data_IF_362715913539
#
_entry.id   IF_362715913539
#
_cell.length_a   1.000
_cell.length_b   1.000
_cell.length_c   1.000
_cell.angle_alpha   90.00
_cell.angle_beta   90.00
_cell.angle_gamma   90.00
#
_symmetry.space_group_name_H-M   'P 1'
#
loop_
_entity.id
_entity.type
_entity.pdbx_description
1 polymer ?
#
# COMPACT_ATOMS: atom_id res chain seq x y z
N UNK A 1 -10.02 8.09 15.81
CA UNK A 1 -9.73 7.76 14.63
C UNK A 1 -9.66 6.27 13.80
N UNK A 2 -9.61 4.78 14.98
CA UNK A 2 -10.24 3.78 14.46
C UNK A 2 -11.12 3.68 13.68
N UNK A 3 -12.44 4.18 13.64
CA UNK A 3 -12.94 4.34 13.26
C UNK A 3 -13.06 4.53 11.80
N UNK A 4 -12.27 5.07 11.57
CA UNK A 4 -12.14 5.45 9.72
C UNK A 4 -11.31 4.59 9.13
N UNK A 5 -10.39 3.94 9.83
CA UNK A 5 -9.23 2.80 9.34
C UNK A 5 -10.48 1.55 9.20
N UNK A 6 -11.21 1.09 10.38
CA UNK A 6 -11.99 -0.33 10.37
C UNK A 6 -12.91 0.13 9.20
N UNK A 7 -13.35 1.36 8.21
CA UNK A 7 -14.34 1.60 7.49
C UNK A 7 -13.54 1.11 6.09
N UNK A 8 -12.53 1.16 6.07
CA UNK A 8 -11.62 0.96 4.97
C UNK A 8 -11.01 -0.71 5.05
N UNK A 9 -10.83 -1.10 5.96
CA UNK A 9 -10.71 -2.65 6.04
C UNK A 9 -11.90 -3.45 7.30
N UNK A 10 -11.99 -3.81 8.05
CA UNK A 10 -13.13 -5.05 8.50
C UNK A 10 -14.14 -4.60 8.14
N UNK A 11 -15.01 -3.43 8.27
CA UNK A 11 -16.36 -3.44 7.80
C UNK A 11 -16.46 -3.34 6.19
N UNK A 12 -15.45 -3.09 5.43
CA UNK A 12 -15.59 -3.35 3.83
C UNK A 12 -15.44 -4.72 3.85
N UNK A 13 -14.35 -5.49 4.26
CA UNK A 13 -14.68 -7.34 4.36
C UNK A 13 -16.08 -7.67 4.36
N UNK A 14 -16.64 -7.30 5.65
CA UNK A 14 -17.83 -7.52 5.88
C UNK A 14 -18.94 -7.50 5.06
N UNK A 15 -18.65 -6.22 4.67
CA UNK A 15 -19.87 -5.96 3.77
C UNK A 15 -19.36 -6.34 1.74
N UNK A 16 -18.54 -7.09 1.94
CA UNK A 16 -18.12 -7.82 0.79
C UNK A 16 -18.18 -9.15 0.86
N UNK A 17 -18.69 -9.70 2.33
CA UNK A 17 -18.18 -10.94 2.52
C UNK A 17 -17.06 -11.98 2.38
N UNK A 18 -16.21 -11.17 2.83
CA UNK A 18 -14.97 -11.30 2.28
C UNK A 18 -14.01 -11.37 3.42
N UNK A 19 -14.38 -11.26 5.07
CA UNK A 19 -14.21 -11.14 6.23
C UNK A 19 -13.28 -12.12 6.59
N UNK A 20 -13.60 -13.46 6.19
CA UNK A 20 -12.91 -14.93 6.62
C UNK A 20 -11.45 -14.65 6.07
N UNK A 21 -11.53 -14.12 4.42
CA UNK A 21 -10.10 -13.90 3.82
C UNK A 21 -9.31 -12.84 4.33
N UNK A 22 -9.73 -11.57 4.55
CA UNK A 22 -9.36 -9.73 4.61
C UNK A 22 -9.97 -9.11 5.65
N UNK A 23 -9.46 -8.26 5.70
CA UNK A 23 -10.06 -6.73 6.54
C UNK A 23 -9.38 -6.81 7.63
N UNK A 24 -8.93 -8.12 8.47
CA UNK A 24 -8.18 -7.73 9.98
C UNK A 24 -6.85 -8.88 9.82
N UNK A 25 -5.91 -8.08 10.79
CA UNK A 25 -4.88 -9.04 11.00
C UNK A 25 -4.86 -10.25 11.99
N UNK A 26 -5.12 -11.32 11.39
CA UNK A 26 -5.30 -12.91 12.16
C UNK A 26 -4.93 -13.87 10.89
N UNK A 27 -4.59 -14.74 12.03
CA UNK A 27 -3.88 -16.56 11.78
C UNK A 27 -5.37 -16.85 10.78
N UNK A 28 -4.59 -17.25 9.24
CA UNK A 28 -5.75 -18.24 8.23
C UNK A 28 -5.84 -17.44 7.25
N UNK A 29 -5.75 -15.93 7.52
CA UNK A 29 -6.29 -14.81 6.77
C UNK A 29 -5.22 -14.25 5.69
N UNK A 30 -5.53 -13.76 4.41
CA UNK A 30 -4.89 -13.55 3.53
C UNK A 30 -4.11 -12.61 3.87
N UNK A 31 -2.41 -12.45 3.21
CA UNK A 31 -1.71 -11.27 4.23
C UNK A 31 -1.80 -10.23 3.45
N UNK A 32 -2.73 -9.27 3.13
CA UNK A 32 -3.07 -7.93 2.91
C UNK A 32 -2.49 -7.00 4.11
N UNK A 33 -0.83 -6.17 4.22
CA UNK A 33 -0.41 -5.41 4.90
C UNK A 33 -0.18 -4.38 4.22
N UNK A 34 0.10 -2.69 4.86
CA UNK A 34 0.20 -1.85 4.25
C UNK A 34 0.83 -1.53 5.59
N UNK A 35 2.21 -0.98 5.61
CA UNK A 35 3.46 -0.24 6.43
C UNK A 35 3.91 1.18 5.65
N UNK A 36 3.30 2.56 6.87
CA UNK A 36 3.79 3.81 6.75
C UNK A 36 4.23 4.28 7.84
N UNK A 37 5.65 5.28 7.64
CA UNK A 37 5.76 5.50 9.00
C UNK A 37 4.76 7.48 9.32
N UNK A 38 3.79 7.25 8.75
CA UNK A 38 2.81 8.47 8.70
C UNK A 38 1.21 7.96 9.12
N UNK A 39 0.04 8.95 9.31
CA UNK A 39 -1.01 8.84 9.23
C UNK A 39 -1.43 8.13 7.68
N UNK A 40 -1.78 7.09 7.50
CA UNK A 40 -1.79 6.80 6.17
C UNK A 40 -3.49 7.17 5.59
N UNK A 41 -4.16 7.62 6.94
CA UNK A 41 -5.01 8.29 5.99
C UNK A 41 -5.39 9.87 5.78
N UNK A 42 -3.98 10.18 6.33
CA UNK A 42 -3.56 11.73 6.11
C UNK A 42 -3.08 11.94 4.68
N UNK A 43 -3.36 12.86 3.65
CA UNK A 43 -2.74 12.92 2.17
C UNK A 43 -1.30 13.80 2.63
N UNK A 44 -0.69 14.11 3.75
CA UNK A 44 0.32 15.00 3.84
C UNK A 44 1.32 14.28 4.39
N UNK A 45 0.86 13.19 5.18
CA UNK A 45 2.31 12.15 6.46
C UNK A 45 1.88 11.09 5.76
N UNK A 46 1.25 11.18 4.97
CA UNK A 46 1.16 9.06 4.37
C UNK A 46 2.19 9.06 3.54
N UNK A 47 2.88 8.42 4.29
CA UNK A 47 4.53 7.89 3.91
C UNK A 47 4.28 6.31 3.64
N UNK A 48 3.80 5.62 2.74
CA UNK A 48 3.55 4.39 2.82
C UNK A 48 5.28 3.65 2.18
N UNK A 49 5.83 2.97 3.54
CA UNK A 49 7.31 2.41 3.09
C UNK A 49 6.81 0.78 2.33
N UNK A 50 6.09 0.03 3.26
CA UNK A 50 5.57 -1.20 2.13
C UNK A 50 4.35 -1.60 2.15
N UNK A 51 4.42 -2.12 1.14
CA UNK A 51 2.78 -2.90 0.76
C UNK A 51 2.56 -4.31 0.14
N UNK A 52 2.08 -5.29 1.14
CA UNK A 52 2.22 -6.62 0.84
C UNK A 52 0.27 -7.12 0.50
N UNK A 53 0.64 -7.70 -1.23
CA UNK A 53 -0.64 -8.06 -1.49
C UNK A 53 -0.35 -9.79 -1.24
N UNK A 54 -1.08 -10.56 -0.72
CA UNK A 54 -1.18 -11.88 -0.37
C UNK A 54 0.29 -12.64 -0.10
N UNK A 55 0.78 -11.68 0.77
CA UNK A 55 2.22 -12.28 1.06
C UNK A 55 3.08 -11.56 0.03
N UNK A 56 3.25 -11.52 -0.67
CA UNK A 56 4.10 -10.59 -1.91
C UNK A 56 3.88 -9.07 -1.75
N UNK A 57 5.81 -8.73 -1.49
CA UNK A 57 5.86 -7.37 -1.72
C UNK A 57 5.58 -6.39 -2.78
N UNK A 58 5.36 -5.73 -2.66
CA UNK A 58 5.08 -4.47 -3.86
C UNK A 58 5.51 -3.86 -3.63
N UNK A 59 6.59 -3.21 -4.62
CA UNK A 59 7.75 -2.11 -5.03
C UNK A 59 6.63 -1.16 -5.57
N UNK A 60 7.05 0.09 -4.45
CA UNK A 60 5.89 1.31 -5.07
C UNK A 60 6.80 1.92 -5.08
N UNK A 61 7.56 2.74 -6.63
CA UNK A 61 7.88 3.30 -7.58
C UNK A 61 6.85 4.50 -7.27
N UNK A 62 7.22 5.76 -6.58
CA UNK A 62 6.41 6.95 -6.29
C UNK A 62 6.62 7.46 -8.22
N UNK A 63 5.54 7.79 -8.57
CA UNK A 63 4.87 8.41 -9.76
C UNK A 63 6.33 9.22 -10.56
N UNK A 64 6.75 10.14 -9.38
CA UNK A 64 7.81 11.23 -9.45
C UNK A 64 9.41 10.17 -10.11
N UNK A 65 9.35 9.32 -9.17
CA UNK A 65 10.32 8.05 -9.82
C UNK A 65 10.39 7.29 -10.48
N UNK A 66 8.78 6.98 -11.33
CA UNK A 66 8.70 6.28 -12.69
C UNK A 66 8.57 7.27 -13.76
N UNK A 67 8.58 8.59 -13.61
CA UNK A 67 9.07 9.38 -14.37
C UNK A 67 10.21 9.78 -14.53
N UNK A 68 10.85 10.07 -13.58
CA UNK A 68 12.40 10.07 -13.80
C UNK A 68 12.98 8.80 -13.98
N UNK A 69 12.80 7.83 -13.83
CA UNK A 69 13.48 6.57 -14.33
C UNK A 69 13.57 6.64 -16.43
N UNK A 70 12.05 6.95 -16.10
CA UNK A 70 11.37 6.73 -17.87
C UNK A 70 12.15 8.27 -18.68
N UNK A 71 11.82 9.39 -18.09
CA UNK A 71 13.12 10.33 -18.86
C UNK A 71 14.81 9.64 -18.91
N UNK A 72 15.48 9.43 -17.81
CA UNK A 72 16.68 8.93 -17.46
C UNK A 72 17.18 7.78 -18.79
N UNK A 73 16.15 7.10 -18.67
CA UNK A 73 16.24 6.01 -20.00
C UNK A 73 16.14 6.87 -21.62
N UNK A 74 14.69 7.65 -21.41
CA UNK A 74 15.00 8.49 -22.73
C UNK A 74 16.16 9.05 -23.19
N UNK A 75 16.64 9.82 -22.73
CA UNK A 75 17.59 10.65 -22.47
C UNK A 75 19.25 10.25 -22.48
N UNK A 76 19.31 8.90 -22.37
CA UNK A 76 20.61 8.15 -22.15
C UNK A 76 21.62 9.03 -21.11
N UNK A 77 20.96 9.66 -20.09
CA UNK A 77 21.95 10.09 -19.14
C UNK A 77 21.81 9.29 -18.19
N UNK A 78 23.03 8.34 -18.51
CA UNK A 78 23.86 7.27 -17.65
C UNK A 78 25.05 8.46 -17.03
N UNK A 79 24.87 9.19 -16.04
CA UNK A 79 26.72 9.71 -15.37
C UNK A 79 27.13 8.05 -15.40
N UNK A 80 28.72 8.60 -16.38
CA UNK A 80 29.63 7.71 -15.93
C UNK A 80 29.90 7.61 -14.64
#
# INVERSE_FOLDING_TARGET
KGAALALVTSNTAEILGIADEAGTIEEGKRAYLVISSGDLLDMRTSHVEMAYIDGMELNLPGKQQALYERFKEKYGLEEE
#
